data_IF_911279659651
#
_entry.id   IF_911279659651
#
_cell.length_a   1.000
_cell.length_b   1.000
_cell.length_c   1.000
_cell.angle_alpha   90.00
_cell.angle_beta   90.00
_cell.angle_gamma   90.00
#
_symmetry.space_group_name_H-M   'P 1'
#
loop_
_entity.id
_entity.type
_entity.pdbx_description
1 polymer ?
#
# COMPACT_ATOMS: atom_id res chain seq x y z
N UNK A 1 19.70 16.33 -6.82
CA UNK A 1 19.04 15.18 -7.20
C UNK A 1 17.94 16.00 -7.72
N UNK A 2 17.37 15.69 -9.12
CA UNK A 2 15.56 15.61 -9.79
C UNK A 2 15.05 14.44 -8.92
N UNK A 3 13.78 14.71 -8.71
CA UNK A 3 13.47 14.14 -7.93
C UNK A 3 12.79 12.84 -7.82
N UNK A 4 12.35 12.23 -6.29
CA UNK A 4 11.61 11.27 -6.01
C UNK A 4 10.65 10.80 -6.52
N UNK A 5 9.91 9.72 -6.70
CA UNK A 5 8.68 9.85 -7.06
C UNK A 5 7.21 9.90 -5.92
N UNK A 6 6.50 10.49 -6.17
CA UNK A 6 5.49 10.97 -5.30
C UNK A 6 4.64 10.51 -4.82
N UNK A 7 3.73 10.62 -3.87
CA UNK A 7 2.22 10.01 -3.45
C UNK A 7 2.99 9.35 -2.14
N UNK A 8 2.16 9.68 -1.45
CA UNK A 8 2.29 8.64 0.33
C UNK A 8 1.19 7.96 0.42
N UNK A 9 0.29 7.69 -0.76
CA UNK A 9 -0.96 6.76 0.12
C UNK A 9 -1.53 5.83 -1.25
N UNK A 10 -1.41 4.57 -1.27
CA UNK A 10 -1.95 4.00 -2.15
C UNK A 10 -3.33 2.89 -1.51
N UNK A 11 -3.91 2.21 -2.12
CA UNK A 11 -4.46 1.31 -2.00
C UNK A 11 -4.23 0.02 -3.43
N UNK A 12 -4.20 -1.58 -3.32
CA UNK A 12 -4.13 -1.99 -3.79
C UNK A 12 -3.56 -3.64 -3.19
N UNK A 13 -3.15 -4.53 -3.94
CA UNK A 13 -3.31 -6.25 -4.06
C UNK A 13 -1.55 -6.31 -3.47
N UNK A 14 -1.24 -7.33 -2.69
CA UNK A 14 -0.32 -8.08 -2.38
C UNK A 14 0.17 -8.75 -3.44
N UNK A 15 0.89 -9.13 -4.25
CA UNK A 15 1.74 -9.77 -5.50
C UNK A 15 2.24 -10.62 -4.83
N UNK A 16 3.26 -10.69 -3.65
CA UNK A 16 4.70 -11.30 -3.48
C UNK A 16 4.36 -10.62 -2.16
N UNK A 17 5.11 -12.09 -1.14
CA UNK A 17 5.45 -11.94 0.12
C UNK A 17 6.86 -12.11 0.63
N UNK A 18 8.21 -11.55 1.24
CA UNK A 18 9.02 -12.29 1.38
C UNK A 18 8.58 -13.80 2.93
N UNK A 19 10.05 -14.32 2.75
CA UNK A 19 10.02 -15.56 3.55
C UNK A 19 9.39 -14.99 5.28
N UNK A 20 9.86 -14.13 5.75
CA UNK A 20 9.82 -14.21 7.17
C UNK A 20 8.45 -13.07 7.60
N UNK A 21 7.68 -12.43 6.29
CA UNK A 21 6.48 -11.61 6.38
C UNK A 21 5.65 -12.87 6.76
N UNK A 22 4.35 -12.02 7.65
CA UNK A 22 3.64 -12.96 8.41
C UNK A 22 2.40 -11.64 8.69
N UNK A 23 0.66 -12.60 8.75
CA UNK A 23 -0.55 -11.62 8.95
C UNK A 23 -0.35 -11.00 7.98
N UNK A 24 -0.08 -11.03 6.73
CA UNK A 24 -0.56 -10.51 5.59
C UNK A 24 -0.50 -11.64 4.22
N UNK A 25 -1.20 -11.80 3.51
CA UNK A 25 -1.08 -13.10 2.21
C UNK A 25 -1.17 -12.63 0.47
N UNK A 26 -0.57 -13.07 -0.48
CA UNK A 26 -0.37 -12.91 -1.69
C UNK A 26 -2.29 -12.59 -2.45
N UNK A 27 -2.53 -11.92 -3.12
CA UNK A 27 -4.31 -11.64 -2.79
C UNK A 27 -4.79 -10.82 -1.99
N UNK A 28 -4.10 -10.22 -0.57
CA UNK A 28 -4.94 -9.51 -0.14
C UNK A 28 -4.78 -8.07 -0.49
N UNK A 29 -6.24 -7.78 -0.42
CA UNK A 29 -6.30 -6.41 -0.83
C UNK A 29 -5.97 -4.92 0.40
N UNK A 30 -5.10 -4.33 0.02
CA UNK A 30 -4.44 -3.83 1.60
C UNK A 30 -3.74 -2.30 0.69
N UNK A 31 -3.98 -0.82 2.17
CA UNK A 31 -3.55 0.57 1.57
C UNK A 31 -2.24 0.98 2.71
N UNK A 32 -1.65 2.31 2.58
CA UNK A 32 -1.20 2.56 3.17
C UNK A 32 -1.38 4.02 3.42
N UNK A 33 -0.68 4.97 3.74
CA UNK A 33 -0.66 6.06 3.75
C UNK A 33 0.53 6.76 4.79
N UNK A 34 1.85 6.70 4.65
CA UNK A 34 2.77 6.62 5.38
C UNK A 34 4.11 7.38 4.53
N UNK A 35 4.97 7.46 5.32
CA UNK A 35 6.51 7.48 4.25
C UNK A 35 6.93 6.02 4.47
N UNK A 36 7.76 5.71 3.02
CA UNK A 36 8.42 6.87 2.28
C UNK A 36 7.56 7.28 1.30
N UNK A 37 7.93 8.30 0.74
CA UNK A 37 7.03 8.81 -0.40
C UNK A 37 7.65 7.93 -1.62
N UNK A 38 6.67 7.67 -2.76
CA UNK A 38 6.66 6.91 -3.83
C UNK A 38 5.49 6.39 -4.30
N UNK A 39 4.33 6.22 -3.96
CA UNK A 39 3.22 5.84 -4.27
C UNK A 39 2.85 6.00 -5.98
N UNK A 40 3.16 7.13 -6.37
CA UNK A 40 2.83 6.77 -8.05
C UNK A 40 3.97 5.90 -8.68
N UNK A 41 3.81 4.74 -8.28
CA UNK A 41 4.14 3.45 -8.81
C UNK A 41 3.51 2.47 -9.38
N UNK A 42 3.13 1.27 -10.23
CA UNK A 42 2.64 0.43 -10.54
C UNK A 42 2.73 -0.61 -9.49
N UNK A 43 4.03 -0.60 -8.99
CA UNK A 43 4.51 -1.87 -7.96
C UNK A 43 5.87 -0.96 -6.97
N UNK A 44 5.75 -1.48 -5.51
CA UNK A 44 6.02 -0.70 -4.63
C UNK A 44 6.76 -2.35 -3.25
N UNK A 45 7.58 -2.43 -2.68
CA UNK A 45 7.85 -3.13 -1.75
C UNK A 45 7.11 -2.15 -0.15
N UNK A 46 6.72 -2.61 0.51
CA UNK A 46 6.11 -2.47 1.54
C UNK A 46 6.75 -2.65 3.14
N UNK A 47 6.84 -2.30 3.82
CA UNK A 47 7.14 -3.28 5.74
C UNK A 47 5.47 -3.43 5.74
N UNK A 48 5.77 -4.36 6.51
CA UNK A 48 3.83 -5.49 6.15
C UNK A 48 3.46 -4.23 7.88
N UNK A 49 3.50 -3.62 8.18
CA UNK A 49 3.37 -3.52 9.88
C UNK A 49 2.96 -1.86 9.36
N UNK A 50 3.44 -1.24 8.15
CA UNK A 50 2.90 0.21 7.52
C UNK A 50 1.75 -0.47 6.53
N UNK A 51 1.09 -1.98 6.63
CA UNK A 51 0.25 -1.75 5.43
C UNK A 51 -1.21 -1.96 6.01
N UNK A 52 -2.29 -1.53 6.08
CA UNK A 52 -4.17 -2.18 6.32
C UNK A 52 -4.55 -2.55 5.23
N UNK A 53 -4.99 -3.59 6.20
CA UNK A 53 -6.03 -4.90 5.36
C UNK A 53 -7.37 -4.08 4.67
N UNK A 54 -7.61 -4.23 3.91
CA UNK A 54 -8.96 -3.02 3.06
C UNK A 54 -10.36 -4.70 3.36
N UNK A 55 -11.08 -4.47 3.72
CA UNK A 55 -12.53 -5.02 3.68
C UNK A 55 -12.70 -4.98 2.50
N UNK A 56 -13.67 -6.14 1.76
CA UNK A 56 -14.75 -6.37 0.39
C UNK A 56 -14.81 -5.31 -0.41
N UNK A 57 -15.66 -4.82 0.80
CA UNK A 57 -16.82 -3.75 0.88
C UNK A 57 -16.29 -2.02 0.84
N UNK A 58 -15.14 -2.05 1.02
CA UNK A 58 -14.48 -0.59 0.67
C UNK A 58 -14.14 -0.50 -0.56
N UNK A 59 -14.36 0.57 -1.79
CA UNK A 59 -13.65 0.39 -3.38
C UNK A 59 -12.59 1.13 -2.63
N UNK A 60 -10.79 0.64 -3.65
CA UNK A 60 -9.93 0.93 -3.50
C UNK A 60 -9.37 2.76 -3.49
N UNK A 61 -10.16 3.27 -4.64
CA UNK A 61 -10.71 4.39 -4.63
C UNK A 61 -11.03 5.39 -3.06
N UNK A 62 -11.65 4.62 -3.34
CA UNK A 62 -12.60 5.34 -1.51
C UNK A 62 -10.96 4.84 -0.47
N UNK A 63 -10.59 3.78 -0.47
CA UNK A 63 -9.16 3.26 0.47
C UNK A 63 -8.19 4.33 0.38
N UNK A 64 -8.03 5.08 -1.17
CA UNK A 64 -6.63 5.77 -0.92
C UNK A 64 -7.13 7.10 -0.59
N UNK A 65 -7.89 7.61 -1.44
CA UNK A 65 -8.71 8.72 -0.66
C UNK A 65 -8.46 9.46 0.46
N UNK A 66 -8.96 8.04 1.45
CA UNK A 66 -9.38 8.72 2.93
C UNK A 66 -8.89 8.57 3.56
N UNK A 67 -6.97 7.43 3.63
CA UNK A 67 -6.25 7.61 4.41
C UNK A 67 -5.29 8.94 5.07
N UNK A 68 -4.83 9.75 3.91
CA UNK A 68 -4.12 10.71 4.25
C UNK A 68 -5.16 12.20 4.53
N UNK A 69 -5.39 12.91 5.65
CA UNK A 69 -6.23 14.00 6.11
C UNK A 69 -4.93 14.93 6.78
#
# INVERSE_FOLDING_TARGET
QPPGVPGMEAAGIVEAIGPAVSGISVGDRVAYACPPVGAYCERRNMAPDLLVKLPDDIPDEIAAAGLLK
#
